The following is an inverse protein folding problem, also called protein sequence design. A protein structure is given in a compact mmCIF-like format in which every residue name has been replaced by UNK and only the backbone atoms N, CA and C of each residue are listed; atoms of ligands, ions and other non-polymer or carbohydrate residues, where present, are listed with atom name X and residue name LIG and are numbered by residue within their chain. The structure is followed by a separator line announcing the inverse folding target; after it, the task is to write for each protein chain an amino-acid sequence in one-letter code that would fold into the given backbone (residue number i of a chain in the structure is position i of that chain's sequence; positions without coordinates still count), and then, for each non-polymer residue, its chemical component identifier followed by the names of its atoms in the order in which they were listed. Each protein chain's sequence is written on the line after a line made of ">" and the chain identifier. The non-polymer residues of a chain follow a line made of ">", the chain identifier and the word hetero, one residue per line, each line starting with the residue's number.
data_IF_026877341989
#
_entry.id   IF_026877341989
#
_cell.length_a   1.000
_cell.length_b   1.000
_cell.length_c   1.000
_cell.angle_alpha   90.00
_cell.angle_beta   90.00
_cell.angle_gamma   90.00
#
_symmetry.space_group_name_H-M   'P 1'
#
loop_
_entity.id
_entity.type
_entity.pdbx_description
1 polymer ?
#
# COMPACT_ATOMS: atom_id res chain seq x y z
N UNK A 1 31.88 0.97 -10.31
CA UNK A 1 33.70 -0.18 -10.30
C UNK A 1 33.93 -1.12 -10.24
N UNK A 2 33.35 -2.24 -10.03
CA UNK A 2 33.87 -3.60 -10.47
C UNK A 2 32.94 -4.15 -11.49
N UNK A 3 32.10 -3.41 -12.08
CA UNK A 3 31.60 -3.90 -13.59
C UNK A 3 31.97 -3.23 -14.92
N UNK A 4 32.60 -1.69 -14.39
CA UNK A 4 33.52 -1.17 -15.49
C UNK A 4 34.63 -1.77 -15.78
N UNK A 5 35.54 -2.14 -14.82
CA UNK A 5 36.97 -2.79 -14.58
C UNK A 5 36.79 -3.78 -15.33
N UNK A 6 35.51 -4.81 -15.43
CA UNK A 6 35.19 -5.81 -16.35
C UNK A 6 35.03 -5.00 -17.97
N UNK A 7 34.97 -4.07 -18.04
CA UNK A 7 34.74 -3.66 -19.55
C UNK A 7 33.24 -3.22 -19.91
N UNK A 8 32.18 -4.14 -18.66
CA UNK A 8 31.08 -4.07 -19.28
C UNK A 8 30.69 -2.26 -19.10
N UNK A 9 29.86 -1.97 -19.87
CA UNK A 9 29.52 -0.41 -20.74
C UNK A 9 28.22 -0.10 -20.18
N UNK A 10 27.23 -1.11 -20.39
CA UNK A 10 25.86 -0.73 -20.21
C UNK A 10 25.21 -1.19 -18.69
N UNK A 11 25.20 -0.73 -17.82
CA UNK A 11 24.44 -1.29 -16.46
C UNK A 11 23.37 -0.67 -16.00
N UNK A 12 22.68 -2.09 -15.65
CA UNK A 12 20.91 -1.56 -15.28
C UNK A 12 21.06 -1.93 -14.10
N UNK A 13 20.17 -0.84 -13.55
CA UNK A 13 20.14 -1.18 -11.91
C UNK A 13 18.42 -1.30 -11.94
N UNK A 14 18.27 -2.84 -11.05
CA UNK A 14 17.24 -3.13 -10.42
C UNK A 14 16.88 -3.34 -9.15
N UNK A 15 15.95 -2.17 -8.67
CA UNK A 15 15.83 -2.09 -7.91
C UNK A 15 14.01 -2.52 -6.82
N UNK A 16 13.85 -2.45 -5.53
CA UNK A 16 12.87 -2.55 -5.37
C UNK A 16 12.73 -1.39 -3.82
N UNK A 17 13.02 -0.11 -4.32
CA UNK A 17 13.34 0.91 -3.02
C UNK A 17 12.32 2.08 -2.98
N UNK A 18 11.60 2.28 -4.11
CA UNK A 18 10.95 3.23 -4.55
C UNK A 18 11.22 4.16 -5.15
N UNK A 19 10.37 4.77 -6.24
CA UNK A 19 10.44 5.66 -6.97
C UNK A 19 10.97 7.03 -6.83
N UNK A 20 10.76 7.58 -5.71
CA UNK A 20 12.08 8.96 -4.96
C UNK A 20 13.28 8.08 -5.05
N UNK A 21 13.74 6.87 -4.51
CA UNK A 21 15.11 6.69 -4.34
C UNK A 21 15.42 6.26 -5.50
N UNK A 22 14.83 5.58 -7.06
CA UNK A 22 15.35 5.16 -7.89
C UNK A 22 15.97 6.09 -8.52
N UNK A 23 15.05 7.54 -8.29
CA UNK A 23 15.38 8.65 -9.19
C UNK A 23 16.92 9.41 -8.71
N UNK A 24 17.13 9.09 -7.32
CA UNK A 24 18.46 9.44 -6.69
C UNK A 24 19.35 8.41 -7.27
N UNK A 25 19.41 6.98 -7.45
CA UNK A 25 20.28 6.61 -7.98
C UNK A 25 20.64 6.86 -9.89
N UNK A 26 19.06 7.04 -9.73
CA UNK A 26 19.77 7.34 -11.51
C UNK A 26 21.17 8.55 -11.60
N UNK A 27 20.29 9.77 -10.60
CA UNK A 27 21.04 10.88 -10.59
C UNK A 27 22.48 10.95 -9.76
N UNK A 28 22.86 9.66 -8.85
CA UNK A 28 24.16 10.11 -8.07
C UNK A 28 24.73 9.13 -8.09
N UNK A 29 24.39 7.66 -9.53
CA UNK A 29 25.15 6.82 -9.49
C UNK A 29 25.76 6.40 -10.98
N UNK A 30 27.43 7.26 -11.29
CA UNK A 30 27.50 7.79 -12.16
C UNK A 30 27.50 6.73 -13.34
N UNK A 31 27.58 5.50 -13.10
CA UNK A 31 28.27 4.43 -14.63
C UNK A 31 26.54 3.44 -14.92
N UNK A 32 25.20 3.83 -14.17
CA UNK A 32 23.96 3.53 -14.01
C UNK A 32 23.15 3.81 -15.73
N UNK A 33 23.05 3.69 -16.18
CA UNK A 33 22.38 3.74 -17.72
C UNK A 33 21.09 3.89 -17.69
N UNK A 34 20.41 2.32 -16.73
CA UNK A 34 19.06 2.49 -17.03
C UNK A 34 18.74 2.19 -15.30
N UNK A 35 17.42 2.44 -15.13
CA UNK A 35 16.98 2.06 -13.06
C UNK A 35 15.68 1.59 -13.77
N UNK A 36 15.25 0.21 -13.17
CA UNK A 36 13.85 -0.53 -13.19
C UNK A 36 13.79 -1.00 -12.03
N UNK A 37 12.51 0.08 -11.42
CA UNK A 37 12.21 -0.01 -10.07
C UNK A 37 10.93 -0.34 -9.90
N UNK A 38 10.75 -0.45 -8.12
CA UNK A 38 9.51 -1.09 -7.80
C UNK A 38 9.33 -0.34 -6.51
N UNK A 39 8.32 -1.61 -5.58
CA UNK A 39 7.86 -0.98 -4.13
C UNK A 39 7.44 0.40 -4.17
N UNK A 40 7.07 1.36 -4.84
CA UNK A 40 6.05 2.21 -4.44
C UNK A 40 4.98 2.32 -5.26
N UNK A 41 4.68 1.34 -6.16
CA UNK A 41 3.53 0.87 -6.79
C UNK A 41 3.37 2.10 -7.89
N UNK A 42 4.51 2.91 -8.73
CA UNK A 42 4.46 4.00 -9.07
C UNK A 42 3.96 4.18 -10.93
N UNK A 43 3.30 4.13 -10.99
CA UNK A 43 2.14 4.64 -11.96
C UNK A 43 3.03 5.48 -12.95
N UNK A 44 3.75 5.05 -14.15
CA UNK A 44 4.15 5.85 -15.21
C UNK A 44 3.74 5.82 -16.84
N UNK A 45 3.73 6.22 -17.42
CA UNK A 45 2.85 6.45 -18.59
C UNK A 45 3.07 7.29 -19.82
N UNK A 46 3.61 7.00 -21.34
CA UNK A 46 3.63 7.83 -22.24
C UNK A 46 2.64 8.86 -22.73
N UNK A 47 3.30 10.32 -23.37
CA UNK A 47 2.46 10.62 -23.97
C UNK A 47 1.49 11.96 -23.20
N UNK A 48 0.29 12.22 -23.69
CA UNK A 48 -0.91 12.65 -23.01
C UNK A 48 -1.79 11.65 -22.53
N UNK A 49 -2.55 12.18 -21.63
CA UNK A 49 -3.04 10.69 -20.94
C UNK A 49 -4.36 10.69 -21.41
N UNK A 50 -4.99 9.35 -22.03
CA UNK A 50 -6.56 9.66 -22.14
C UNK A 50 -7.54 9.91 -20.91
N UNK A 51 -8.33 10.64 -20.35
CA UNK A 51 -8.79 10.71 -19.32
C UNK A 51 -9.81 9.17 -18.91
N UNK A 52 -10.07 8.61 -19.74
CA UNK A 52 -10.79 7.35 -19.89
C UNK A 52 -9.40 6.45 -19.28
N UNK A 53 -8.71 6.63 -18.97
CA UNK A 53 -7.54 5.97 -18.32
C UNK A 53 -7.38 5.49 -17.51
N UNK A 54 -7.77 4.00 -16.92
CA UNK A 54 -8.54 3.62 -15.82
C UNK A 54 -7.63 4.39 -14.52
N UNK A 55 -6.46 4.59 -14.60
CA UNK A 55 -5.37 5.01 -13.37
C UNK A 55 -4.84 6.61 -13.72
N UNK A 56 -5.57 7.04 -14.69
CA UNK A 56 -5.17 8.39 -14.83
C UNK A 56 -4.64 9.31 -14.20
N UNK A 57 -5.77 9.06 -12.90
CA UNK A 57 -5.89 9.82 -11.82
C UNK A 57 -4.43 9.79 -10.96
N UNK A 58 -3.88 8.59 -11.29
CA UNK A 58 -2.62 7.51 -10.67
C UNK A 58 -1.37 8.18 -10.98
N UNK A 59 -1.06 8.54 -12.58
CA UNK A 59 0.12 8.84 -13.10
C UNK A 59 1.05 9.67 -12.56
N UNK A 60 2.01 9.56 -12.38
CA UNK A 60 2.91 9.77 -11.46
C UNK A 60 4.15 10.94 -12.41
N UNK A 61 4.75 10.54 -13.58
CA UNK A 61 5.25 10.95 -14.64
C UNK A 61 5.20 10.07 -15.60
N UNK A 62 6.11 10.72 -16.77
CA UNK A 62 6.38 10.19 -17.86
C UNK A 62 6.70 8.45 -17.48
N UNK A 63 6.69 8.10 -18.93
CA UNK A 63 7.69 6.20 -18.95
C UNK A 63 8.55 7.15 -20.06
N UNK A 64 9.66 6.45 -20.65
CA UNK A 64 10.53 6.59 -19.05
C UNK A 64 10.31 8.20 -18.71
N UNK A 65 11.01 7.81 -17.17
CA UNK A 65 11.24 9.54 -16.63
C UNK A 65 12.98 9.63 -17.06
N UNK A 66 13.37 10.64 -17.48
CA UNK A 66 14.54 10.89 -17.96
C UNK A 66 15.17 11.99 -16.36
N UNK A 67 16.09 11.03 -16.17
CA UNK A 67 17.18 11.76 -14.91
C UNK A 67 18.43 12.20 -15.79
N UNK A 68 18.78 13.74 -15.32
CA UNK A 68 19.65 14.22 -16.02
C UNK A 68 21.17 13.96 -14.94
N UNK A 69 22.06 13.18 -15.41
CA UNK A 69 22.90 13.37 -14.15
C UNK A 69 24.21 14.75 -14.46
N UNK A 70 25.03 14.75 -13.45
CA UNK A 70 25.63 16.43 -13.33
C UNK A 70 26.72 16.27 -14.87
N UNK A 71 27.01 14.88 -15.24
CA UNK A 71 27.64 14.68 -16.15
C UNK A 71 27.16 15.27 -17.66
N UNK A 72 26.05 15.31 -17.43
CA UNK A 72 25.11 15.46 -18.61
C UNK A 72 24.27 14.09 -19.00
N UNK A 73 24.69 13.14 -18.98
CA UNK A 73 24.18 11.87 -19.26
C UNK A 73 22.69 11.61 -18.65
N UNK A 74 21.63 10.93 -19.52
CA UNK A 74 20.27 10.96 -19.36
C UNK A 74 20.06 9.12 -19.28
N UNK A 75 19.44 8.98 -18.00
CA UNK A 75 19.23 8.12 -17.27
C UNK A 75 17.45 7.71 -17.02
N UNK A 76 17.35 7.29 -17.77
CA UNK A 76 15.80 6.40 -18.13
C UNK A 76 15.07 6.04 -16.48
N UNK A 77 14.24 6.41 -16.03
CA UNK A 77 13.70 5.47 -14.95
C UNK A 77 12.68 5.51 -14.83
N UNK A 78 12.00 3.66 -14.61
CA UNK A 78 10.91 3.11 -15.28
C UNK A 78 9.90 2.43 -14.06
N UNK A 79 9.32 2.24 -13.90
CA UNK A 79 8.05 1.39 -12.72
C UNK A 79 6.77 1.16 -13.72
N UNK A 80 6.29 -0.07 -13.39
CA UNK A 80 5.18 -0.87 -13.94
C UNK A 80 3.97 -0.97 -13.15
N UNK A 81 3.87 0.33 -12.14
CA UNK A 81 2.80 0.19 -11.27
C UNK A 81 3.23 -1.36 -10.24
N UNK A 82 1.66 -2.12 -10.34
CA UNK A 82 1.46 -3.32 -9.31
C UNK A 82 0.46 -3.82 -9.68
N UNK A 83 0.67 -5.40 -8.83
CA UNK A 83 -0.08 -6.66 -9.12
C UNK A 83 -0.32 -7.19 -10.66
N UNK A 84 0.97 -7.07 -11.45
CA UNK A 84 1.01 -7.46 -12.66
C UNK A 84 0.02 -6.96 -13.79
N UNK A 85 -1.01 -5.79 -13.40
CA UNK A 85 -1.91 -4.92 -14.55
C UNK A 85 -1.32 -4.70 -15.44
N UNK A 86 -0.02 -4.64 -15.30
CA UNK A 86 0.89 -3.57 -16.57
C UNK A 86 1.67 -4.37 -16.72
N UNK A 87 2.39 -4.50 -17.94
CA UNK A 87 3.82 -4.52 -18.23
C UNK A 87 4.49 -3.79 -18.93
N UNK A 88 5.90 -3.49 -18.16
CA UNK A 88 6.44 -2.13 -18.89
C UNK A 88 7.53 -2.77 -19.86
N UNK A 89 7.26 -1.64 -21.07
CA UNK A 89 7.61 -2.29 -22.53
C UNK A 89 8.32 -0.80 -22.37
N UNK A 90 10.08 -1.22 -22.74
CA UNK A 90 10.91 0.18 -23.18
C UNK A 90 11.91 -0.44 -23.92
N UNK A 91 12.30 0.42 -24.91
CA UNK A 91 13.17 0.09 -26.56
C UNK A 91 14.38 0.80 -25.81
N UNK A 92 15.22 0.29 -25.71
CA UNK A 92 16.52 1.20 -25.58
C UNK A 92 17.60 1.20 -26.34
N UNK A 93 18.71 2.15 -27.51
CA UNK A 93 19.28 1.68 -27.90
C UNK A 93 20.94 2.33 -27.46
N UNK A 94 21.32 1.68 -27.88
CA UNK A 94 23.14 2.07 -27.12
C UNK A 94 23.92 2.01 -28.77
N UNK A 95 25.14 3.24 -28.84
CA UNK A 95 26.15 3.20 -29.59
C UNK A 95 27.82 3.05 -28.79
N UNK A 96 28.30 2.34 -29.13
CA UNK A 96 29.55 2.12 -27.73
C UNK A 96 29.79 2.21 -26.47
N UNK A 97 28.67 1.61 -25.95
CA UNK A 97 28.41 1.78 -24.46
C UNK A 97 26.87 2.57 -24.05
N UNK A 98 27.32 4.24 -24.58
CA UNK A 98 26.31 5.21 -24.74
C UNK A 98 24.64 5.18 -24.83
N UNK A 99 23.83 5.69 -24.16
CA UNK A 99 22.51 5.24 -24.73
C UNK A 99 22.03 6.71 -25.29
N UNK A 100 21.25 6.39 -26.33
CA UNK A 100 21.50 7.27 -27.67
C UNK A 100 20.07 7.35 -27.91
N UNK A 101 19.02 6.36 -27.39
CA UNK A 101 17.70 6.28 -27.55
C UNK A 101 16.61 5.34 -26.47
N UNK A 102 15.53 6.39 -25.88
CA UNK A 102 15.19 5.31 -24.99
C UNK A 102 13.47 5.76 -25.12
N UNK A 103 12.78 5.00 -25.21
CA UNK A 103 11.57 5.13 -25.79
C UNK A 103 10.74 3.74 -25.24
N UNK A 104 9.22 4.30 -24.67
CA UNK A 104 8.45 2.72 -24.49
C UNK A 104 7.35 2.81 -23.87
N UNK A 105 6.34 2.53 -23.50
CA UNK A 105 5.47 2.51 -22.58
C UNK A 105 5.11 1.05 -21.65
N UNK A 106 3.77 1.62 -21.06
CA UNK A 106 3.32 -0.04 -20.01
C UNK A 106 1.91 -0.37 -21.04
N UNK A 107 1.98 -1.99 -21.29
CA UNK A 107 0.71 -2.21 -21.80
C UNK A 107 0.08 -2.95 -20.76
N UNK A 108 -1.53 -2.28 -21.26
CA UNK A 108 -2.03 -3.16 -19.66
C UNK A 108 -2.92 -4.45 -20.08
N UNK A 109 -2.51 -5.69 -19.04
CA UNK A 109 -2.91 -6.90 -19.30
C UNK A 109 -4.69 -6.54 -18.89
N UNK A 110 -5.56 -6.73 -20.09
CA UNK A 110 -7.00 -6.93 -19.99
C UNK A 110 -7.46 -8.05 -20.55
N UNK A 111 -8.74 -8.44 -20.52
CA UNK A 111 -9.41 -9.52 -21.27
C UNK A 111 -9.43 -9.61 -23.13
N UNK A 112 -8.45 -8.86 -24.06
CA UNK A 112 -7.90 -8.35 -24.95
C UNK A 112 -6.80 -9.16 -25.04
N UNK A 113 -6.11 -9.54 -24.32
CA UNK A 113 -5.13 -10.12 -24.74
C UNK A 113 -5.14 -11.80 -24.13
N UNK A 114 -5.36 -12.77 -25.02
CA UNK A 114 -5.08 -13.92 -24.51
C UNK A 114 -4.25 -14.87 -23.75
N UNK A 115 -5.21 -15.39 -22.72
CA UNK A 115 -4.29 -16.18 -21.86
C UNK A 115 -3.82 -17.50 -22.42
N UNK A 116 -2.13 -17.49 -22.19
CA UNK A 116 -1.91 -18.79 -22.75
C UNK A 116 -2.10 -20.27 -22.14
N UNK A 117 -2.15 -20.88 -23.13
CA UNK A 117 -2.39 -22.42 -22.71
C UNK A 117 -2.25 -23.03 -21.59
N UNK A 118 -0.63 -22.71 -21.88
CA UNK A 118 0.45 -24.02 -21.48
C UNK A 118 0.31 -23.46 -19.64
N UNK A 119 0.05 -22.01 -19.56
CA UNK A 119 0.43 -21.62 -17.90
C UNK A 119 -1.23 -21.96 -17.44
N UNK A 120 -1.88 -21.88 -18.20
CA UNK A 120 -3.40 -21.77 -17.88
C UNK A 120 -3.83 -23.55 -17.58
N UNK A 121 -2.88 -24.75 -17.94
CA UNK A 121 -2.56 -25.90 -17.44
C UNK A 121 -1.80 -25.74 -16.08
N UNK A 122 -1.12 -25.50 -16.17
CA UNK A 122 -0.15 -25.33 -15.03
C UNK A 122 -0.90 -24.75 -14.08
N UNK A 123 -1.62 -23.63 -14.05
CA UNK A 123 -3.00 -22.92 -12.91
C UNK A 123 -3.31 -23.91 -12.53
N UNK A 124 -4.21 -24.72 -13.51
CA UNK A 124 -5.17 -25.69 -12.78
C UNK A 124 -4.32 -26.88 -11.91
N UNK A 125 -3.16 -27.21 -11.90
CA UNK A 125 -2.37 -28.14 -11.13
C UNK A 125 -2.58 -27.43 -9.74
N UNK A 126 -2.45 -26.41 -9.78
CA UNK A 126 -2.20 -25.74 -8.58
C UNK A 126 -3.49 -25.74 -7.92
N UNK A 127 -4.72 -25.29 -8.55
CA UNK A 127 -5.49 -24.60 -8.05
C UNK A 127 -6.26 -25.68 -6.83
N UNK A 128 -6.10 -27.11 -6.72
CA UNK A 128 -6.76 -27.91 -6.61
C UNK A 128 -6.05 -27.37 -5.03
N UNK A 129 -4.88 -27.21 -4.87
CA UNK A 129 -3.75 -27.15 -3.70
C UNK A 129 -4.43 -25.56 -2.95
N UNK A 130 -5.45 -24.86 -3.46
CA UNK A 130 -5.81 -23.60 -3.11
C UNK A 130 -6.82 -23.77 -1.98
N UNK A 131 -7.20 -23.32 -0.72
CA UNK A 131 -8.00 -23.70 0.32
C UNK A 131 -9.34 -23.38 -0.50
N UNK A 132 -10.39 -23.96 -0.22
CA UNK A 132 -11.79 -23.87 -1.02
C UNK A 132 -12.11 -22.30 -0.32
N UNK A 133 -12.75 -21.26 -1.31
CA UNK A 133 -13.26 -20.39 -1.08
C UNK A 133 -14.69 -20.21 -1.17
N UNK A 134 -14.83 -20.37 0.10
CA UNK A 134 -16.25 -20.05 1.20
C UNK A 134 -16.97 -18.67 1.52
N UNK A 135 -18.24 -18.76 1.20
CA UNK A 135 -18.68 -17.23 1.40
C UNK A 135 -18.85 -17.10 3.30
N UNK A 136 -18.32 -15.80 3.53
CA UNK A 136 -18.26 -15.96 4.92
C UNK A 136 -19.31 -14.99 5.95
N UNK A 137 -19.65 -13.91 4.57
CA UNK A 137 -20.30 -12.99 5.56
C UNK A 137 -21.07 -12.23 4.24
N UNK A 138 -22.07 -11.04 4.21
CA UNK A 138 -22.33 -9.84 3.28
C UNK A 138 -22.07 -8.39 3.71
N UNK A 139 -21.65 -8.06 2.92
CA UNK A 139 -21.52 -6.12 3.12
C UNK A 139 -22.59 -5.97 1.86
N UNK A 140 -23.22 -4.53 2.47
CA UNK A 140 -24.15 -3.30 1.51
C UNK A 140 -23.36 -2.79 1.09
N UNK A 141 -22.45 -2.32 1.42
CA UNK A 141 -21.64 -0.97 1.20
C UNK A 141 -20.38 -1.68 0.56
N UNK A 142 -19.67 -1.15 -0.38
CA UNK A 142 -17.77 -1.30 -0.85
C UNK A 142 -17.37 -0.33 0.93
N UNK A 143 -16.33 -1.93 1.06
CA UNK A 143 -15.34 -1.64 2.33
C UNK A 143 -14.06 -0.99 1.26
N UNK A 144 -13.95 0.28 1.65
CA UNK A 144 -12.95 0.85 0.97
C UNK A 144 -11.14 0.79 1.57
N UNK A 145 -10.40 0.25 1.20
CA UNK A 145 -9.49 -0.41 1.47
C UNK A 145 -7.61 -0.03 0.54
N UNK A 146 -6.72 0.20 1.17
CA UNK A 146 -5.80 0.18 0.09
C UNK A 146 -5.42 1.81 0.38
N UNK A 147 -5.57 2.48 -0.77
CA UNK A 147 -5.04 3.82 -1.35
C UNK A 147 -5.57 4.79 -0.10
N UNK A 148 -7.21 4.70 -0.18
CA UNK A 148 -7.99 5.54 0.98
C UNK A 148 -7.47 5.01 2.11
N UNK A 149 -6.99 4.15 2.54
CA UNK A 149 -6.34 4.11 3.72
C UNK A 149 -5.10 5.07 4.48
N UNK A 150 -4.55 5.04 3.54
CA UNK A 150 -2.90 5.54 3.61
C UNK A 150 -2.87 7.25 2.91
N UNK A 151 -4.31 7.70 2.93
CA UNK A 151 -4.61 9.00 2.59
C UNK A 151 -5.42 9.51 3.84
N UNK A 152 -6.36 9.23 4.18
CA UNK A 152 -7.39 9.32 5.59
C UNK A 152 -8.06 8.25 5.81
N UNK A 153 -9.00 8.54 6.65
CA UNK A 153 -9.77 7.39 6.88
C UNK A 153 -10.72 6.48 6.08
N UNK A 154 -10.51 5.43 6.26
CA UNK A 154 -11.37 4.29 5.33
C UNK A 154 -12.12 3.50 5.86
N UNK A 155 -13.27 2.50 5.46
CA UNK A 155 -14.66 1.72 6.02
C UNK A 155 -13.96 0.64 6.61
N UNK A 156 -12.94 -0.36 5.83
CA UNK A 156 -12.19 -1.41 5.84
C UNK A 156 -11.62 -1.04 7.43
N UNK A 157 -10.97 0.62 7.47
CA UNK A 157 -10.24 0.26 8.56
C UNK A 157 -10.53 0.61 9.76
N UNK A 158 -11.61 1.02 9.78
CA UNK A 158 -12.86 1.35 10.96
C UNK A 158 -13.20 -0.15 11.34
N UNK A 159 -13.51 -0.77 10.00
CA UNK A 159 -14.62 -1.92 10.45
C UNK A 159 -13.25 -3.00 11.28
N UNK A 160 -12.29 -2.94 10.86
CA UNK A 160 -11.19 -3.46 11.17
C UNK A 160 -10.76 -3.30 12.69
N UNK A 161 -10.34 -2.24 13.20
CA UNK A 161 -10.33 -1.80 14.49
C UNK A 161 -11.42 -1.65 15.46
N UNK A 162 -12.97 -1.49 14.60
CA UNK A 162 -14.01 -1.94 15.50
C UNK A 162 -13.56 -3.77 16.15
N UNK A 163 -13.35 -4.24 14.97
CA UNK A 163 -13.51 -5.95 15.49
C UNK A 163 -12.60 -6.58 16.43
N UNK A 164 -10.91 -5.29 16.27
CA UNK A 164 -10.37 -5.85 17.48
C UNK A 164 -10.35 -5.28 18.38
N UNK A 165 -10.99 -4.17 19.05
CA UNK A 165 -12.09 -3.75 20.22
C UNK A 165 -12.90 -4.42 20.59
N UNK A 166 -13.82 -5.05 19.42
CA UNK A 166 -14.83 -5.76 20.19
C UNK A 166 -14.44 -6.94 20.12
N UNK A 167 -13.23 -7.58 19.85
CA UNK A 167 -12.67 -8.93 20.07
C UNK A 167 -12.38 -9.03 21.68
N UNK A 168 -11.75 -7.99 21.70
CA UNK A 168 -11.47 -8.07 23.17
C UNK A 168 -12.31 -7.48 24.39
N UNK A 169 -13.17 -6.64 24.33
CA UNK A 169 -14.13 -6.78 24.94
C UNK A 169 -14.95 -8.08 25.01
N UNK A 170 -15.35 -8.64 24.03
CA UNK A 170 -15.60 -9.98 23.89
C UNK A 170 -14.61 -11.31 24.79
N UNK A 171 -13.69 -11.21 24.89
CA UNK A 171 -13.17 -11.85 26.07
C UNK A 171 -12.98 -11.42 27.45
N UNK A 172 -13.23 -10.53 27.71
CA UNK A 172 -13.30 -9.96 28.96
C UNK A 172 -14.78 -10.25 29.97
N UNK A 173 -15.85 -10.42 28.38
CA UNK A 173 -17.23 -10.84 28.81
C UNK A 173 -17.03 -12.04 29.91
N UNK A 174 -15.75 -12.60 29.83
CA UNK A 174 -16.07 -14.60 30.56
C UNK A 174 -14.96 -14.39 31.22
N UNK A 175 -15.11 -13.11 32.01
CA UNK A 175 -14.67 -12.71 33.32
C UNK A 175 -15.12 -12.02 34.22
N UNK A 176 -14.37 -11.77 35.73
CA UNK A 176 -15.02 -11.01 36.32
C UNK A 176 -14.41 -9.38 36.35
N UNK A 177 -14.24 -8.87 34.61
CA UNK A 177 -13.86 -7.59 34.72
C UNK A 177 -14.84 -6.63 35.12
N UNK A 178 -14.74 -5.43 35.72
CA UNK A 178 -15.80 -4.32 36.18
C UNK A 178 -16.37 -3.89 35.12
N UNK A 179 -15.19 -3.77 33.91
CA UNK A 179 -15.85 -2.79 33.23
C UNK A 179 -16.26 -2.94 31.72
N UNK A 180 -16.28 -2.37 30.78
CA UNK A 180 -17.01 -3.27 29.30
C UNK A 180 -16.08 -3.85 28.39
N UNK A 181 -14.05 -3.39 28.87
CA UNK A 181 -13.35 -3.51 28.17
C UNK A 181 -11.75 -2.70 29.16
N UNK A 182 -10.48 -3.57 29.07
CA UNK A 182 -9.43 -2.78 29.78
C UNK A 182 -8.80 -2.04 28.32
N UNK A 183 -9.47 -2.84 27.18
CA UNK A 183 -8.92 -1.66 25.83
C UNK A 183 -9.62 -1.09 25.33
N UNK A 184 -10.01 0.12 25.39
CA UNK A 184 -10.96 0.88 24.71
C UNK A 184 -10.87 1.54 23.22
N UNK A 185 -9.80 1.24 22.72
CA UNK A 185 -8.53 1.86 21.50
C UNK A 185 -8.27 1.00 20.95
N UNK A 186 -8.62 0.65 19.15
CA UNK A 186 -7.77 -0.58 18.31
C UNK A 186 -7.06 0.75 17.22
N UNK A 187 -5.54 0.39 16.92
CA UNK A 187 -4.87 1.02 16.21
C UNK A 187 -4.59 0.16 14.81
N UNK A 188 -4.42 0.25 13.65
CA UNK A 188 -4.10 -0.41 12.60
C UNK A 188 -3.03 0.41 11.70
N UNK A 189 -1.92 0.28 11.42
CA UNK A 189 -1.28 0.89 10.29
C UNK A 189 -2.12 0.50 9.14
N UNK A 190 -2.07 1.61 8.08
CA UNK A 190 -3.42 1.66 6.96
C UNK A 190 -2.19 0.55 5.72
N UNK A 191 -0.78 0.62 5.58
CA UNK A 191 0.06 -0.50 4.89
C UNK A 191 -0.27 -1.93 5.40
N UNK A 192 -0.93 -2.86 7.07
CA UNK A 192 -1.50 -3.85 7.00
C UNK A 192 -2.80 -3.97 5.85
N UNK A 193 -3.48 -3.56 5.37
CA UNK A 193 -4.71 -3.28 4.57
C UNK A 193 -4.66 -3.39 2.90
N UNK A 194 -4.35 -4.63 2.17
CA UNK A 194 -4.10 -4.66 1.21
C UNK A 194 -5.22 -5.09 0.28
N UNK A 195 -6.29 -4.56 0.40
CA UNK A 195 -7.47 -4.28 -0.93
C UNK A 195 -8.13 -3.60 -0.36
N UNK A 196 -9.05 -3.27 -1.14
CA UNK A 196 -10.52 -3.13 -0.81
C UNK A 196 -11.63 -4.49 -1.20
N UNK A 197 -12.88 -4.00 -0.32
CA UNK A 197 -13.93 -5.51 -0.85
C UNK A 197 -14.93 -4.44 -1.60
N UNK A 198 -14.99 -4.57 -3.03
CA UNK A 198 -15.61 -4.05 -4.10
C UNK A 198 -17.58 -4.76 -3.90
N UNK A 199 -18.27 -3.41 -3.45
CA UNK A 199 -19.80 -4.29 -3.27
C UNK A 199 -20.02 -4.61 -4.56
N UNK A 200 -19.96 -6.33 -4.42
CA UNK A 200 -20.77 -6.90 -5.42
C UNK A 200 -22.16 -6.67 -5.87
N UNK A 201 -23.34 -7.14 -6.78
CA UNK A 201 -24.40 -7.93 -6.37
C UNK A 201 -25.08 -8.32 -5.77
N UNK A 202 -24.36 -9.63 -5.23
CA UNK A 202 -25.00 -10.63 -4.22
C UNK A 202 -24.19 -10.02 -2.62
N UNK A 203 -23.58 -9.04 -2.95
CA UNK A 203 -23.05 -8.65 -1.38
C UNK A 203 -22.10 -9.70 -0.67
N UNK A 204 -21.79 -10.67 -1.20
CA UNK A 204 -21.20 -11.71 -0.68
C UNK A 204 -19.66 -11.55 -0.65
N UNK A 205 -19.23 -11.49 0.56
CA UNK A 205 -17.60 -11.58 1.15
C UNK A 205 -17.17 -12.76 0.97
N UNK A 206 -16.13 -13.19 0.58
CA UNK A 206 -15.46 -14.48 0.67
C UNK A 206 -14.14 -14.45 1.24
N UNK A 207 -13.77 -16.08 1.90
CA UNK A 207 -11.96 -16.17 2.61
C UNK A 207 -11.16 -15.63 1.56
N UNK A 208 -11.49 -15.65 0.03
CA UNK A 208 -10.51 -15.06 -0.95
C UNK A 208 -10.36 -13.70 -0.47
N UNK A 209 -11.26 -12.61 -0.45
CA UNK A 209 -11.57 -11.32 -0.62
C UNK A 209 -10.85 -11.10 1.19
N UNK A 210 -11.11 -12.02 2.46
CA UNK A 210 -10.65 -11.25 3.37
C UNK A 210 -8.75 -11.72 3.54
N UNK A 211 -8.71 -12.87 3.13
CA UNK A 211 -7.18 -12.79 2.64
C UNK A 211 -6.71 -11.96 1.49
N UNK A 212 -7.11 -11.18 0.66
CA UNK A 212 -6.19 -10.09 -0.09
C UNK A 212 -6.52 -8.57 0.72
N UNK A 213 -7.33 -8.67 1.95
CA UNK A 213 -7.36 -7.19 2.68
C UNK A 213 -6.24 -7.89 3.39
N UNK A 214 -6.01 -9.11 4.31
CA UNK A 214 -4.96 -9.12 5.52
C UNK A 214 -4.09 -10.66 4.98
N UNK A 215 -3.36 -10.50 3.96
CA UNK A 215 -2.39 -11.35 3.08
C UNK A 215 -1.70 -12.02 4.11
N UNK A 216 -0.98 -11.04 5.46
CA UNK A 216 -0.22 -11.42 6.37
C UNK A 216 -0.74 -12.00 7.66
N UNK A 217 -0.34 -13.12 8.17
CA UNK A 217 -0.32 -13.16 9.74
C UNK A 217 -0.36 -12.63 10.74
N UNK A 218 -0.69 -11.41 10.55
CA UNK A 218 -0.32 -10.74 11.93
C UNK A 218 -1.47 -10.42 13.05
N UNK A 219 -0.46 -10.81 14.09
CA UNK A 219 -1.44 -11.09 15.69
C UNK A 219 -1.68 -9.90 15.76
N UNK A 220 -2.82 -9.87 16.54
CA UNK A 220 -3.49 -8.26 17.49
C UNK A 220 -3.02 -8.70 19.10
N UNK A 221 -2.61 -7.91 19.41
CA UNK A 221 -1.81 -7.62 20.64
C UNK A 221 -2.32 -6.35 21.58
N UNK A 222 -2.38 -6.19 22.60
CA UNK A 222 -2.70 -5.80 23.57
C UNK A 222 -1.54 -4.97 24.70
N UNK A 223 -1.20 -3.30 24.06
CA UNK A 223 -0.03 -2.80 24.46
C UNK A 223 -0.54 -1.81 25.57
N UNK A 224 0.35 -1.47 26.43
CA UNK A 224 0.52 -0.49 27.43
C UNK A 224 1.28 1.17 26.45
N UNK A 225 0.59 2.39 25.97
CA UNK A 225 1.80 2.74 25.50
C UNK A 225 0.92 4.15 25.90
N UNK A 226 2.42 4.96 25.40
CA UNK A 226 2.56 6.76 25.29
C UNK A 226 2.38 7.18 24.08
N UNK A 227 1.34 7.47 23.27
CA UNK A 227 0.68 7.86 22.28
C UNK A 227 1.12 7.05 20.95
N UNK A 228 1.04 7.05 19.80
CA UNK A 228 1.13 6.42 18.55
C UNK A 228 1.79 7.31 16.78
N UNK A 229 2.17 7.34 16.20
CA UNK A 229 3.02 7.43 14.86
C UNK A 229 2.28 6.34 13.68
N UNK A 230 2.27 7.55 12.76
CA UNK A 230 2.10 6.89 11.55
C UNK A 230 0.12 7.33 11.01
N UNK A 231 -0.15 6.92 9.73
CA UNK A 231 -1.49 6.97 9.40
C UNK A 231 -2.37 5.64 9.44
N UNK A 232 -2.71 5.92 11.25
CA UNK A 232 -3.34 4.90 11.67
C UNK A 232 -5.13 5.37 11.37
N UNK A 233 -5.56 3.72 11.02
CA UNK A 233 -6.80 3.54 11.28
C UNK A 233 -7.09 2.87 11.88
N UNK A 234 -8.57 3.43 13.07
CA UNK A 234 -8.64 3.80 14.44
C UNK A 234 -10.22 3.33 14.62
N UNK A 235 -10.23 3.05 16.29
CA UNK A 235 -11.33 2.75 16.86
C UNK A 235 -10.96 3.22 18.34
N UNK A 236 -12.42 3.79 19.04
CA UNK A 236 -12.15 4.41 19.94
C UNK A 236 -11.75 5.90 20.56
N UNK A 237 -11.04 6.43 19.29
CA UNK A 237 -10.27 7.70 19.10
C UNK A 237 -10.79 9.10 18.40
N UNK A 238 -10.73 9.75 18.31
CA UNK A 238 -11.11 11.21 17.58
C UNK A 238 -10.05 11.91 17.06
N UNK A 239 -9.89 12.27 16.53
CA UNK A 239 -8.37 12.85 16.24
C UNK A 239 -8.46 13.48 14.80
N UNK A 240 -8.12 14.94 15.22
CA UNK A 240 -7.49 15.91 13.73
C UNK A 240 -6.38 16.47 13.48
N UNK A 241 -6.03 16.54 12.30
CA UNK A 241 -4.48 16.39 11.52
C UNK A 241 -4.49 18.01 10.98
N UNK A 242 -3.43 18.47 11.16
CA UNK A 242 -3.14 19.96 10.76
C UNK A 242 -1.64 19.75 9.55
N UNK A 243 -2.24 19.13 8.76
CA UNK A 243 -0.99 18.57 7.52
C UNK A 243 0.05 19.49 7.04
N UNK A 244 -0.10 20.87 7.04
CA UNK A 244 0.49 22.37 6.74
C UNK A 244 1.26 22.36 8.22
N UNK A 245 1.15 21.76 9.40
CA UNK A 245 2.31 21.89 10.24
C UNK A 245 3.48 20.99 9.57
N UNK A 246 4.50 21.07 10.48
CA UNK A 246 6.00 20.25 10.56
C UNK A 246 5.93 19.10 10.71
N UNK A 247 6.24 18.31 10.47
CA UNK A 247 6.35 16.44 11.05
C UNK A 247 6.57 16.46 12.34
N UNK A 248 5.97 15.95 13.47
CA UNK A 248 5.90 15.42 14.42
C UNK A 248 5.37 16.95 15.04
N UNK A 249 4.47 17.43 14.83
CA UNK A 249 3.67 18.79 15.53
C UNK A 249 2.18 18.70 14.42
N UNK A 250 1.90 17.53 13.56
CA UNK A 250 0.43 17.34 12.75
C UNK A 250 -0.52 17.25 13.58
N UNK A 251 -0.81 16.74 14.96
CA UNK A 251 -1.49 16.74 16.10
C UNK A 251 -2.75 17.98 16.36
N UNK A 252 -4.06 17.78 16.10
CA UNK A 252 -4.81 18.41 16.47
C UNK A 252 -4.56 18.85 18.05
N UNK A 253 -5.72 19.70 18.78
CA UNK A 253 -5.23 19.71 20.00
C UNK A 253 -6.46 19.48 20.76
N UNK A 254 -7.54 18.97 20.05
CA UNK A 254 -8.80 18.45 20.67
C UNK A 254 -8.41 16.79 20.17
N UNK A 255 -7.69 16.28 20.66
CA UNK A 255 -7.52 14.57 20.60
C UNK A 255 -9.14 14.12 21.70
N UNK A 256 -9.54 13.22 21.14
CA UNK A 256 -10.36 12.39 22.13
C UNK A 256 -9.97 10.54 22.18
N UNK A 257 -10.23 10.38 23.42
CA UNK A 257 -10.46 8.61 23.31
C UNK A 257 -11.92 8.31 24.45
N UNK A 258 -12.00 7.36 23.84
CA UNK A 258 -13.26 6.13 24.73
C UNK A 258 -12.67 5.89 25.98
N UNK A 259 -13.31 6.39 26.88
CA UNK A 259 -13.04 5.50 28.66
C UNK A 259 -12.70 4.14 28.39
N UNK A 260 -11.50 3.18 29.16
CA UNK A 260 -11.97 1.71 29.18
C UNK A 260 -12.25 1.27 30.99
N UNK A 261 -11.77 2.55 31.62
CA UNK A 261 -12.24 2.34 33.39
C UNK A 261 -13.63 3.31 33.64
N UNK A 262 -14.48 2.88 32.88
CA UNK A 262 -15.55 3.80 32.66
C UNK A 262 -17.21 2.73 33.01
N UNK A 263 -18.09 2.93 33.31
CA UNK A 263 -19.67 1.89 33.36
C UNK A 263 -20.22 2.40 31.12
N UNK A 264 -20.42 3.77 31.83
CA UNK A 264 -20.67 3.69 30.14
C UNK A 264 -19.37 4.24 29.08
N UNK A 265 -18.71 3.93 28.01
CA UNK A 265 -18.14 4.41 27.26
C UNK A 265 -18.75 5.75 26.71
N UNK A 266 -17.68 6.84 27.01
CA UNK A 266 -17.67 8.44 26.55
C UNK A 266 -16.10 8.93 26.41
N UNK A 267 -16.03 9.89 25.66
CA UNK A 267 -15.23 10.09 24.82
C UNK A 267 -14.58 11.34 25.64
N UNK A 268 -13.29 11.36 26.30
CA UNK A 268 -12.63 12.23 27.04
C UNK A 268 -11.06 12.60 26.30
N UNK A 269 -11.33 14.19 26.80
CA UNK A 269 -9.86 14.57 26.09
C UNK A 269 -8.62 13.67 26.55
N UNK A 270 -7.58 13.73 25.51
CA UNK A 270 -6.34 12.67 26.04
C UNK A 270 -5.64 13.50 26.60
N UNK A 271 -5.15 12.72 27.95
CA UNK A 271 -4.40 13.65 28.64
C UNK A 271 -2.80 12.35 28.87
N UNK A 272 -1.75 13.89 27.68
CA UNK A 272 -0.67 12.99 27.34
C UNK A 272 0.37 12.26 28.88
N UNK A 273 0.19 12.42 29.66
CA UNK A 273 0.60 12.14 30.84
C UNK A 273 0.28 10.61 30.85
N UNK A 274 -0.88 10.01 30.64
CA UNK A 274 -1.58 8.87 31.08
C UNK A 274 -1.21 8.10 30.20
N UNK A 275 -1.19 6.43 31.07
CA UNK A 275 -1.09 5.09 30.03
C UNK A 275 -2.48 4.65 29.91
N UNK A 276 -2.62 4.37 28.84
CA UNK A 276 -3.76 3.61 28.25
C UNK A 276 -3.72 2.05 27.87
N UNK A 277 -4.78 1.29 28.81
CA UNK A 277 -4.45 0.03 28.52
C UNK A 277 -5.00 -0.62 27.49
#
# INVERSE_FOLDING_TARGET
>A
HNLDKKGIKIIIALTHCGYKLDKKIAKECPLVDLVVGGHSHTFLKSGKVDPIHPEHLNIRGPYPTIIVQKSGKQVPVVQAYCMSKYIGKLKLRFSKGDLIESNGDVIILNSIIPKDPEMLKMIEKYKSKVPKDEVLVRSRVKLSGWNECRVGECSIGNLLADAMAYARAKMLTKTNFPYATDASIAFLNSDGIRASIDKKSDGLIRQKDIRLVLPFKTKVFVVEMKGAGGILQMAGVKVTYNIKKPPGKRLGDDVQVLCANCEVPTYEPHIFHNYFY
#
